data_IF_498282655953
#
_entry.id   IF_498282655953
#
_cell.length_a   1.000
_cell.length_b   1.000
_cell.length_c   1.000
_cell.angle_alpha   90.00
_cell.angle_beta   90.00
_cell.angle_gamma   90.00
#
_symmetry.space_group_name_H-M   'P 1'
#
loop_
_entity.id
_entity.type
_entity.pdbx_description
1 polymer ?
#
# COMPACT_ATOMS: atom_id res chain seq x y z
N UNK A 1 -1.87 17.35 -29.40
CA UNK A 1 -1.07 16.21 -29.63
C UNK A 1 -0.36 16.66 -28.30
N UNK A 2 0.30 15.12 -27.52
CA UNK A 2 1.47 15.02 -26.49
C UNK A 2 2.75 14.68 -26.58
N UNK A 3 3.52 15.07 -26.22
CA UNK A 3 5.05 14.52 -26.09
C UNK A 3 5.27 14.10 -24.85
N UNK A 4 5.62 12.76 -24.55
CA UNK A 4 6.21 12.01 -23.32
C UNK A 4 7.52 11.27 -23.59
N UNK A 5 8.38 11.11 -22.75
CA UNK A 5 9.47 10.28 -23.00
C UNK A 5 9.07 8.79 -22.75
N UNK A 6 9.49 7.66 -23.54
CA UNK A 6 9.27 6.26 -23.93
C UNK A 6 8.86 5.61 -22.29
N UNK A 7 10.03 5.83 -21.19
CA UNK A 7 10.66 5.14 -20.17
C UNK A 7 9.95 5.65 -19.23
N UNK A 8 9.02 7.13 -19.29
CA UNK A 8 7.86 7.62 -18.30
C UNK A 8 6.74 7.62 -18.50
N UNK A 9 6.48 6.90 -19.51
CA UNK A 9 5.18 6.45 -20.13
C UNK A 9 5.27 4.72 -19.93
N UNK A 10 6.40 4.08 -20.25
CA UNK A 10 6.45 2.77 -19.67
C UNK A 10 6.10 2.61 -18.09
N UNK A 11 6.50 3.06 -17.18
CA UNK A 11 6.60 3.62 -16.00
C UNK A 11 5.48 3.75 -15.45
N UNK A 12 4.40 4.89 -16.11
CA UNK A 12 3.27 5.06 -15.68
C UNK A 12 2.58 3.87 -15.98
N UNK A 13 2.58 2.98 -17.01
CA UNK A 13 1.52 1.67 -17.11
C UNK A 13 2.28 0.93 -16.18
N UNK A 14 3.31 0.54 -15.86
CA UNK A 14 3.80 -0.73 -15.13
C UNK A 14 3.37 -0.15 -13.76
N UNK A 15 3.22 0.81 -13.57
CA UNK A 15 2.74 1.55 -11.67
C UNK A 15 1.21 0.76 -11.51
N UNK A 16 0.45 1.19 -12.86
CA UNK A 16 -1.02 0.74 -12.72
C UNK A 16 -1.68 -0.72 -12.87
N UNK A 17 -0.62 -1.10 -13.72
CA UNK A 17 -1.02 -2.34 -14.65
C UNK A 17 -1.41 -3.96 -13.74
N UNK A 18 -0.60 -3.57 -11.97
CA UNK A 18 -1.15 -4.75 -11.20
C UNK A 18 -2.82 -4.53 -10.56
N UNK A 19 -2.88 -3.55 -10.87
CA UNK A 19 -4.18 -3.07 -10.29
C UNK A 19 -5.59 -3.19 -11.46
N UNK A 20 -5.13 -3.24 -12.50
CA UNK A 20 -6.39 -4.37 -13.22
C UNK A 20 -7.54 -5.34 -13.21
N UNK A 21 -8.27 -5.58 -13.23
CA UNK A 21 -8.81 -7.18 -12.78
C UNK A 21 -8.34 -8.73 -13.54
N UNK A 22 -8.01 -9.00 -12.98
CA UNK A 22 -7.56 -10.47 -13.50
C UNK A 22 -9.01 -10.89 -14.84
N UNK A 23 -8.30 -11.08 -15.74
CA UNK A 23 -8.86 -11.82 -16.78
C UNK A 23 -9.72 -12.52 -16.67
N UNK A 24 -9.92 -13.87 -15.72
CA UNK A 24 -10.49 -15.00 -15.41
C UNK A 24 -12.08 -14.11 -14.47
N UNK A 25 -11.94 -13.68 -13.61
CA UNK A 25 -12.56 -13.26 -12.32
C UNK A 25 -13.78 -12.25 -12.63
N UNK A 26 -13.61 -11.70 -13.75
CA UNK A 26 -15.13 -10.59 -13.68
C UNK A 26 -15.16 -10.21 -15.69
N UNK A 27 -15.86 -11.09 -16.54
CA UNK A 27 -15.70 -10.71 -17.48
C UNK A 27 -16.45 -9.45 -18.08
N UNK A 28 -17.08 -8.82 -17.39
CA UNK A 28 -18.58 -7.22 -17.28
C UNK A 28 -17.25 -6.46 -16.63
N UNK A 29 -16.00 -6.71 -16.27
CA UNK A 29 -15.18 -4.91 -16.14
C UNK A 29 -14.29 -4.86 -17.14
N UNK A 30 -14.14 -3.42 -17.18
CA UNK A 30 -12.67 -3.40 -18.36
C UNK A 30 -11.87 -3.74 -17.68
N UNK A 31 -10.72 -4.70 -18.56
CA UNK A 31 -9.97 -5.45 -18.53
C UNK A 31 -9.00 -4.23 -19.21
N UNK A 32 -8.02 -3.00 -18.92
CA UNK A 32 -7.26 -2.21 -19.10
C UNK A 32 -7.06 -1.15 -18.13
N UNK A 33 -6.49 -0.06 -19.03
CA UNK A 33 -6.41 1.38 -18.34
C UNK A 33 -6.76 2.68 -18.87
N UNK A 34 -7.54 3.67 -18.07
CA UNK A 34 -7.53 4.88 -18.56
C UNK A 34 -6.71 5.48 -18.89
N UNK A 35 -6.11 5.97 -20.19
CA UNK A 35 -5.27 6.64 -20.17
C UNK A 35 -5.89 8.26 -20.40
N UNK A 36 -5.54 9.00 -19.14
CA UNK A 36 -6.29 10.46 -19.37
C UNK A 36 -5.50 11.51 -19.44
N UNK A 37 -5.55 12.38 -20.50
CA UNK A 37 -4.72 14.06 -20.72
C UNK A 37 -5.41 15.02 -19.95
N UNK A 38 -5.14 15.48 -19.01
CA UNK A 38 -6.02 16.97 -18.76
C UNK A 38 -5.02 17.73 -17.74
N UNK A 39 -5.35 19.18 -17.74
CA UNK A 39 -4.66 20.19 -16.96
C UNK A 39 -3.02 20.00 -16.69
N UNK A 40 -2.77 19.75 -17.74
CA UNK A 40 -0.71 19.41 -18.33
C UNK A 40 -0.44 18.39 -17.36
N UNK A 41 -1.09 17.10 -16.86
CA UNK A 41 -1.06 16.08 -16.70
C UNK A 41 -1.43 14.69 -17.66
N UNK A 42 -0.49 13.63 -17.56
CA UNK A 42 -0.96 12.55 -18.37
C UNK A 42 -1.15 11.49 -16.83
N UNK A 43 -2.41 11.17 -16.89
CA UNK A 43 -3.08 10.12 -16.04
C UNK A 43 -2.86 8.96 -16.42
N UNK A 44 -2.31 7.69 -16.07
CA UNK A 44 -2.61 6.21 -15.83
C UNK A 44 -3.53 5.48 -14.88
N UNK A 45 -4.52 5.44 -15.28
CA UNK A 45 -5.62 4.71 -14.08
C UNK A 45 -5.71 3.40 -14.52
N UNK A 46 -5.70 2.73 -13.32
CA UNK A 46 -6.53 1.31 -13.36
C UNK A 46 -7.15 0.56 -11.70
N UNK A 47 -7.92 0.03 -12.35
CA UNK A 47 -8.88 -0.49 -10.70
C UNK A 47 -9.36 -2.01 -11.14
N UNK A 48 -9.63 -2.67 -10.13
CA UNK A 48 -10.44 -3.79 -10.43
C UNK A 48 -11.83 -3.99 -9.89
N UNK A 49 -12.25 -2.63 -10.09
CA UNK A 49 -13.58 -2.37 -9.38
C UNK A 49 -14.45 -2.68 -8.28
N UNK A 50 -13.42 -2.86 -7.20
CA UNK A 50 -13.82 -3.32 -6.12
C UNK A 50 -12.81 -3.39 -4.98
N UNK A 51 -11.86 -3.43 -4.98
CA UNK A 51 -10.89 -3.44 -4.03
C UNK A 51 -9.58 -2.47 -4.42
N UNK A 52 -9.39 -2.35 -5.29
CA UNK A 52 -8.22 -1.52 -5.85
C UNK A 52 -8.69 -0.38 -6.74
N UNK A 53 -8.15 0.70 -6.29
CA UNK A 53 -7.59 2.09 -7.51
C UNK A 53 -6.11 2.44 -7.57
N UNK A 54 -5.38 2.54 -8.72
CA UNK A 54 -4.14 3.61 -8.71
C UNK A 54 -3.90 4.37 -10.01
N UNK A 55 -3.60 5.31 -9.26
CA UNK A 55 -2.98 6.61 -10.66
C UNK A 55 -1.84 6.57 -10.70
N UNK A 56 -1.02 6.64 -11.63
CA UNK A 56 -0.03 7.23 -11.85
C UNK A 56 -0.24 8.39 -12.67
N UNK A 57 1.03 9.72 -12.61
CA UNK A 57 0.57 10.68 -13.34
C UNK A 57 2.24 11.10 -13.91
N UNK A 58 1.83 11.94 -15.10
CA UNK A 58 3.63 12.69 -15.86
C UNK A 58 2.89 13.32 -15.90
N UNK A 59 3.99 15.12 -15.55
CA UNK A 59 3.59 16.25 -16.42
C UNK A 59 3.96 16.40 -17.89
N UNK A 60 2.57 17.15 -18.64
CA UNK A 60 2.97 17.16 -20.18
C UNK A 60 2.28 18.20 -20.66
N UNK A 61 2.90 18.60 -21.52
CA UNK A 61 1.91 19.47 -23.04
C UNK A 61 1.02 19.36 -23.85
N UNK A 62 -0.24 19.37 -24.00
CA UNK A 62 -0.85 18.87 -25.07
C UNK A 62 -1.92 19.32 -25.32
N UNK A 63 -3.37 18.28 -25.63
CA UNK A 63 -4.50 18.40 -25.69
C UNK A 63 -5.19 17.70 -24.41
N UNK A 64 -6.31 17.88 -24.05
CA UNK A 64 -6.90 17.20 -23.17
C UNK A 64 -7.85 15.96 -24.07
N UNK A 65 -7.92 14.69 -23.11
CA UNK A 65 -8.18 13.58 -23.71
C UNK A 65 -8.62 12.29 -22.78
N UNK A 66 -9.56 11.82 -23.51
CA UNK A 66 -9.46 10.00 -22.47
C UNK A 66 -9.50 9.11 -23.34
N UNK A 67 -8.78 8.03 -22.78
CA UNK A 67 -8.15 7.32 -23.78
C UNK A 67 -8.62 5.88 -22.59
N UNK A 68 -9.68 4.88 -22.83
CA UNK A 68 -9.52 3.51 -22.23
C UNK A 68 -8.62 2.62 -23.34
N UNK A 69 -7.82 1.85 -22.62
CA UNK A 69 -7.05 1.18 -23.57
C UNK A 69 -7.26 -0.26 -23.13
N UNK A 70 -7.35 -1.36 -23.68
CA UNK A 70 -7.96 -2.68 -23.44
C UNK A 70 -6.39 -3.17 -23.12
N UNK A 71 -6.62 -4.44 -22.10
CA UNK A 71 -5.07 -5.33 -21.67
C UNK A 71 -4.35 -5.56 -22.80
N UNK A 72 -4.71 -6.25 -24.33
CA UNK A 72 -4.09 -6.79 -24.86
C UNK A 72 -3.84 -5.30 -25.75
N UNK A 73 -4.42 -4.71 -25.90
CA UNK A 73 -3.52 -2.73 -26.60
C UNK A 73 -2.48 -2.54 -26.08
N UNK A 74 -3.11 -2.28 -24.28
CA UNK A 74 -1.93 -2.10 -23.58
C UNK A 74 -0.13 -2.70 -23.17
N UNK A 75 -0.40 -4.05 -23.55
CA UNK A 75 0.69 -5.17 -24.18
C UNK A 75 1.67 -4.91 -24.95
N UNK A 76 0.93 -4.40 -25.84
CA UNK A 76 1.16 -4.39 -27.29
C UNK A 76 2.05 -2.75 -27.34
N UNK A 77 1.58 -1.85 -26.75
CA UNK A 77 1.87 -0.28 -26.05
C UNK A 77 3.26 -0.94 -25.40
N UNK A 78 3.08 -1.48 -24.19
CA UNK A 78 4.22 -1.47 -23.57
C UNK A 78 5.66 -2.16 -24.21
N UNK A 79 5.20 -3.34 -24.52
CA UNK A 79 6.75 -3.61 -25.71
C UNK A 79 6.64 -2.55 -26.62
N UNK A 80 6.00 -2.29 -27.42
CA UNK A 80 6.54 -1.03 -28.49
C UNK A 80 7.24 -0.14 -27.80
N UNK A 81 6.88 -0.06 -26.59
CA UNK A 81 7.50 1.39 -25.98
C UNK A 81 9.16 1.33 -25.48
N UNK A 82 9.55 -0.12 -25.64
CA UNK A 82 10.70 -0.49 -25.47
C UNK A 82 11.52 0.36 -26.66
N UNK A 83 11.37 -0.03 -28.04
CA UNK A 83 11.91 0.10 -29.04
C UNK A 83 11.98 1.61 -29.81
N UNK A 84 11.69 2.51 -28.98
CA UNK A 84 11.42 4.23 -29.39
C UNK A 84 11.94 4.86 -28.02
N UNK A 85 12.61 5.85 -28.19
CA UNK A 85 13.02 7.31 -27.44
C UNK A 85 11.94 7.91 -26.71
N UNK A 86 10.91 8.37 -27.34
CA UNK A 86 10.65 9.38 -27.37
C UNK A 86 8.92 9.13 -27.69
N UNK A 87 7.78 9.13 -27.26
CA UNK A 87 6.30 9.25 -27.83
C UNK A 87 5.33 10.39 -28.44
N UNK A 88 5.26 10.57 -29.12
CA UNK A 88 3.94 11.15 -29.63
C UNK A 88 2.86 10.82 -29.62
N UNK A 89 1.72 11.19 -28.74
CA UNK A 89 0.68 10.70 -28.14
C UNK A 89 -0.55 11.44 -28.99
N UNK A 90 -1.40 11.03 -29.96
CA UNK A 90 -2.55 11.81 -30.76
C UNK A 90 -3.91 10.65 -30.65
N UNK A 91 -4.77 11.16 -29.75
CA UNK A 91 -6.33 11.05 -29.64
C UNK A 91 -6.78 11.19 -30.83
N UNK A 92 -7.38 10.45 -31.33
CA UNK A 92 -8.32 10.23 -32.46
C UNK A 92 -9.70 9.85 -32.20
N UNK A 93 -10.70 10.95 -31.81
CA UNK A 93 -12.17 10.30 -31.68
C UNK A 93 -12.76 10.02 -32.35
N UNK A 94 -14.00 8.96 -31.76
CA UNK A 94 -15.23 8.28 -32.79
C UNK A 94 -14.78 9.24 -33.68
N UNK A 95 -16.05 8.99 -35.01
CA UNK A 95 -16.10 10.00 -36.46
C UNK A 95 -17.13 8.83 -36.98
N UNK A 96 -18.39 9.07 -36.61
CA UNK A 96 -19.82 7.72 -36.75
C UNK A 96 -19.84 6.55 -36.82
N UNK A 97 -18.97 5.78 -37.60
CA UNK A 97 -18.68 4.31 -37.61
C UNK A 97 -17.16 3.83 -37.54
N UNK A 98 -16.43 5.02 -37.85
CA UNK A 98 -15.18 5.12 -37.26
C UNK A 98 -14.40 4.68 -35.79
N UNK A 99 -13.86 3.93 -35.04
CA UNK A 99 -13.66 3.66 -34.09
C UNK A 99 -12.41 4.79 -33.39
N UNK A 100 -12.96 5.47 -32.30
CA UNK A 100 -11.71 6.13 -31.03
C UNK A 100 -10.73 5.25 -31.54
N UNK A 101 -9.50 6.31 -31.65
CA UNK A 101 -8.34 5.11 -31.67
C UNK A 101 -7.19 6.20 -30.73
N UNK A 102 -6.17 5.64 -30.29
CA UNK A 102 -5.21 6.36 -29.98
C UNK A 102 -3.82 6.01 -30.48
N UNK A 103 -3.77 6.80 -31.24
CA UNK A 103 -2.06 6.71 -31.93
C UNK A 103 -0.90 7.08 -31.22
N UNK A 104 0.53 6.52 -31.18
CA UNK A 104 1.70 6.24 -30.44
C UNK A 104 2.54 6.35 -31.63
N UNK A 105 3.49 7.32 -32.16
CA UNK A 105 4.00 7.41 -32.69
C UNK A 105 5.61 7.95 -32.41
N UNK A 106 6.84 7.69 -33.11
CA UNK A 106 8.03 8.08 -32.95
C UNK A 106 8.59 8.33 -34.95
N UNK A 107 8.93 9.24 -34.81
CA UNK A 107 9.44 8.75 -36.55
C UNK A 107 8.81 7.99 -37.34
N UNK A 108 9.13 6.85 -38.04
CA UNK A 108 8.85 6.16 -38.84
C UNK A 108 7.82 5.07 -38.04
N UNK A 109 8.13 4.41 -36.95
CA UNK A 109 7.74 3.77 -35.96
C UNK A 109 6.14 4.02 -35.80
N UNK A 110 5.05 3.31 -35.17
CA UNK A 110 3.78 3.61 -34.54
C UNK A 110 3.12 2.42 -34.75
N UNK A 111 2.11 2.79 -33.34
CA UNK A 111 0.98 1.96 -32.77
C UNK A 111 -0.59 2.42 -33.19
N UNK A 112 -1.28 1.76 -33.21
CA UNK A 112 -2.39 2.66 -33.11
C UNK A 112 -3.15 1.40 -32.40
N UNK A 113 -3.70 2.40 -31.03
CA UNK A 113 -4.58 2.02 -29.89
C UNK A 113 -5.78 1.70 -29.82
N UNK A 114 -6.73 1.16 -30.51
CA UNK A 114 -8.23 0.81 -30.14
C UNK A 114 -8.61 1.35 -28.87
N UNK A 115 -9.39 2.79 -28.85
CA UNK A 115 -9.67 3.41 -27.60
C UNK A 115 -11.59 2.26 -27.37
N UNK A 116 -11.59 2.40 -26.12
CA UNK A 116 -12.73 1.24 -25.46
C UNK A 116 -13.96 2.31 -26.25
N UNK A 117 -15.01 1.99 -26.78
CA UNK A 117 -15.98 2.69 -27.03
C UNK A 117 -16.80 3.44 -26.32
N UNK A 118 -16.95 2.42 -24.82
CA UNK A 118 -17.68 2.68 -23.89
C UNK A 118 -16.39 3.56 -22.63
N UNK A 119 -16.56 5.03 -22.39
CA UNK A 119 -16.29 5.21 -21.07
C UNK A 119 -16.39 4.48 -20.10
N UNK A 120 -15.46 3.65 -19.84
CA UNK A 120 -15.27 3.28 -17.79
C UNK A 120 -15.59 4.18 -17.46
N UNK A 121 -16.73 4.52 -16.83
CA UNK A 121 -16.86 5.26 -16.03
C UNK A 121 -16.28 5.25 -14.29
N UNK A 122 -15.55 5.47 -14.55
CA UNK A 122 -14.03 4.83 -13.50
C UNK A 122 -13.93 6.54 -12.52
N UNK A 123 -15.02 6.59 -11.61
CA UNK A 123 -15.19 8.16 -10.50
C UNK A 123 -13.82 8.42 -9.94
N UNK A 124 -12.62 7.76 -10.34
CA UNK A 124 -11.19 8.03 -9.88
C UNK A 124 -10.81 9.45 -9.12
N UNK A 125 -11.24 10.23 -9.60
CA UNK A 125 -10.79 12.30 -9.12
C UNK A 125 -11.76 11.93 -7.92
N UNK A 126 -12.93 11.56 -7.90
CA UNK A 126 -14.12 11.55 -6.75
C UNK A 126 -13.63 10.64 -5.33
N UNK A 127 -13.08 9.52 -6.02
CA UNK A 127 -12.72 8.35 -5.07
C UNK A 127 -11.53 9.02 -4.39
N UNK A 128 -10.66 9.33 -5.09
CA UNK A 128 -9.02 10.00 -4.56
C UNK A 128 -9.47 11.16 -3.59
N UNK A 129 -10.30 12.06 -4.31
CA UNK A 129 -10.54 13.07 -2.96
C UNK A 129 -11.23 12.96 -2.14
N UNK A 130 -12.18 11.90 -1.90
CA UNK A 130 -12.61 11.83 -0.64
C UNK A 130 -11.85 10.57 0.43
N UNK A 131 -10.87 10.59 -0.01
CA UNK A 131 -9.92 8.91 0.80
C UNK A 131 -7.73 10.35 1.09
N UNK A 132 -8.33 11.20 0.13
CA UNK A 132 -6.42 12.22 0.16
C UNK A 132 -6.75 12.76 1.80
N UNK A 133 -7.91 13.79 2.59
CA UNK A 133 -7.67 13.52 3.69
C UNK A 133 -7.20 12.53 5.02
N UNK A 134 -6.20 13.00 5.08
CA UNK A 134 -5.43 11.96 6.19
C UNK A 134 -6.05 12.30 7.86
N UNK A 135 -5.86 10.74 8.19
CA UNK A 135 -6.72 11.25 9.76
C UNK A 135 -6.18 12.28 10.61
N UNK A 136 -6.83 12.56 11.20
CA UNK A 136 -6.52 13.67 12.53
C UNK A 136 -5.69 12.97 13.58
N UNK A 137 -4.25 13.92 13.98
CA UNK A 137 -3.34 12.48 14.48
C UNK A 137 -3.82 12.21 16.02
N UNK A 138 -3.84 11.24 16.59
CA UNK A 138 -4.24 10.67 17.66
C UNK A 138 -5.16 9.58 17.29
N UNK A 139 -5.76 9.19 16.65
CA UNK A 139 -6.95 7.95 16.16
C UNK A 139 -5.33 6.79 16.39
N UNK A 140 -5.76 6.08 17.14
CA UNK A 140 -5.11 4.52 17.24
C UNK A 140 -5.78 3.68 15.93
N UNK A 141 -4.98 3.26 14.90
CA UNK A 141 -5.55 2.35 13.77
C UNK A 141 -5.90 1.02 14.01
N UNK A 142 -6.99 0.90 14.53
CA UNK A 142 -7.55 -0.64 14.49
C UNK A 142 -6.88 -1.29 13.29
N UNK A 143 -6.58 -2.54 13.95
CA UNK A 143 -5.53 -3.22 12.21
C UNK A 143 -6.62 -3.80 11.33
N UNK A 144 -5.38 -3.60 10.06
CA UNK A 144 -5.77 -3.68 8.49
C UNK A 144 -5.59 -4.87 8.23
N UNK A 145 -6.73 -5.66 7.88
CA UNK A 145 -6.50 -6.94 6.65
C UNK A 145 -6.10 -6.57 5.56
N UNK A 146 -4.87 -6.42 4.65
CA UNK A 146 -5.15 -6.82 3.30
C UNK A 146 -4.52 -8.08 2.75
N UNK A 147 -4.58 -8.90 1.76
CA UNK A 147 -4.39 -10.26 1.29
C UNK A 147 -2.60 -9.64 1.09
N UNK A 148 -1.93 -10.56 0.56
CA UNK A 148 -0.60 -11.02 0.00
C UNK A 148 -0.54 -10.46 -1.04
N UNK A 149 -1.72 -10.68 -1.76
CA UNK A 149 -1.96 -10.82 -3.28
C UNK A 149 -2.16 -8.96 -3.39
N UNK A 150 -3.01 -8.34 -2.62
CA UNK A 150 -2.97 -6.34 -2.56
C UNK A 150 -1.36 -6.15 -2.62
N UNK A 151 -1.11 -6.49 -1.27
CA UNK A 151 0.11 -6.02 -1.09
C UNK A 151 1.68 -6.08 -2.23
N UNK A 152 1.44 -7.31 -2.89
CA UNK A 152 1.93 -7.38 -3.84
C UNK A 152 1.72 -6.89 -5.34
N UNK A 153 1.07 -6.09 -5.34
CA UNK A 153 0.60 -4.93 -6.04
C UNK A 153 1.33 -3.34 -6.09
N UNK A 154 1.56 -3.35 -4.94
CA UNK A 154 2.19 -2.11 -4.28
C UNK A 154 4.26 -2.16 -4.91
N UNK A 155 4.55 -3.79 -4.75
CA UNK A 155 5.97 -4.06 -5.15
C UNK A 155 6.50 -3.50 -6.37
N UNK A 156 5.71 -3.02 -7.22
CA UNK A 156 6.26 -2.38 -8.51
C UNK A 156 6.45 -0.47 -8.24
N UNK A 157 5.87 0.05 -6.73
CA UNK A 157 6.00 1.71 -7.13
C UNK A 157 7.53 2.18 -6.50
N UNK A 158 8.59 1.24 -6.19
CA UNK A 158 9.47 1.97 -5.53
C UNK A 158 10.50 1.03 -4.65
N UNK A 159 10.76 2.18 -3.87
CA UNK A 159 12.19 1.63 -2.45
C UNK A 159 10.94 2.20 -1.35
N UNK A 160 10.43 3.20 -1.76
CA UNK A 160 9.33 3.46 -0.54
C UNK A 160 8.17 4.07 -0.98
N UNK A 161 6.97 4.61 -0.11
CA UNK A 161 5.56 4.76 0.08
C UNK A 161 5.42 5.08 1.32
N UNK A 162 4.26 6.24 1.30
CA UNK A 162 3.75 6.78 2.21
C UNK A 162 2.57 5.90 2.61
N UNK A 163 2.02 5.03 3.70
CA UNK A 163 0.60 4.68 3.88
C UNK A 163 -0.14 5.02 4.60
N UNK A 164 -1.35 5.81 4.77
CA UNK A 164 -2.26 6.38 5.68
C UNK A 164 -3.70 5.62 5.62
N UNK A 165 -4.29 5.81 6.33
CA UNK A 165 -5.92 4.93 6.63
C UNK A 165 -6.73 6.10 7.56
N UNK A 166 -7.80 5.97 6.75
CA UNK A 166 -9.02 7.06 7.97
C UNK A 166 -9.63 6.32 8.97
N UNK A 167 -9.55 5.31 8.82
CA UNK A 167 -10.46 4.27 10.07
C UNK A 167 -10.39 3.20 9.51
N UNK A 168 -10.93 2.18 10.04
CA UNK A 168 -10.48 0.35 9.83
C UNK A 168 -11.27 0.14 8.94
N UNK A 169 -12.39 0.48 8.49
CA UNK A 169 -13.05 0.28 7.02
C UNK A 169 -12.67 0.82 5.73
N UNK A 170 -12.00 1.87 5.59
CA UNK A 170 -11.72 3.27 4.64
C UNK A 170 -10.58 2.20 4.01
N UNK A 171 -9.95 2.72 3.16
CA UNK A 171 -8.69 2.15 2.04
C UNK A 171 -7.86 2.19 2.91
N UNK A 172 -6.82 1.83 2.62
CA UNK A 172 -5.31 2.04 2.60
C UNK A 172 -4.66 2.89 1.55
N UNK A 173 -4.35 4.18 1.91
CA UNK A 173 -4.31 4.98 0.87
C UNK A 173 -2.17 4.68 1.04
N UNK A 174 -2.00 4.07 -0.42
CA UNK A 174 -0.62 4.69 -0.95
C UNK A 174 0.07 5.27 -1.83
N UNK A 175 1.05 5.96 -0.93
CA UNK A 175 1.42 7.59 -2.34
C UNK A 175 2.75 8.07 -2.32
N UNK A 176 3.18 7.99 -3.60
CA UNK A 176 4.40 9.13 -4.01
C UNK A 176 4.16 10.14 -4.89
N UNK A 177 5.40 10.84 -5.22
CA UNK A 177 5.05 12.06 -5.63
C UNK A 177 4.06 12.16 -6.83
N UNK A 178 4.24 10.90 -7.87
CA UNK A 178 4.00 10.50 -8.94
C UNK A 178 3.04 9.45 -9.19
N UNK A 179 2.70 8.97 -8.02
CA UNK A 179 1.56 7.93 -8.08
C UNK A 179 0.61 7.89 -6.67
N UNK A 180 -0.53 7.43 -6.83
CA UNK A 180 -1.14 7.63 -5.56
C UNK A 180 -2.20 6.10 -5.72
N UNK A 181 -2.67 5.46 -4.83
CA UNK A 181 -3.71 3.91 -5.36
C UNK A 181 -4.10 3.86 -3.59
N UNK A 182 -4.95 3.14 -3.99
CA UNK A 182 -6.20 3.00 -2.66
C UNK A 182 -6.37 1.21 -2.24
N UNK A 183 -5.90 0.34 -1.32
CA UNK A 183 -6.59 -0.45 -1.33
C UNK A 183 -7.77 -0.99 -0.34
N UNK A 184 -9.00 -1.58 -0.68
CA UNK A 184 -9.94 -1.94 0.57
C UNK A 184 -9.29 -2.78 1.30
N UNK A 185 -9.74 -2.86 2.64
CA UNK A 185 -9.36 -3.86 3.41
C UNK A 185 -10.27 -4.78 3.25
N UNK A 186 -9.84 -5.61 3.30
CA UNK A 186 -10.75 -7.27 3.14
C UNK A 186 -11.09 -7.67 4.85
N UNK A 187 -12.37 -8.52 5.16
CA UNK A 187 -12.80 -8.62 6.14
C UNK A 187 -12.73 -10.20 5.53
N UNK A 188 -11.71 -11.02 6.28
CA UNK A 188 -11.76 -12.88 5.95
C UNK A 188 -11.99 -13.09 7.30
N UNK A 189 -12.63 -12.23 7.88
CA UNK A 189 -12.90 -13.14 9.56
C UNK A 189 -11.46 -13.64 10.51
N UNK A 190 -10.51 -12.67 10.25
CA UNK A 190 -9.61 -12.50 11.21
C UNK A 190 -9.68 -12.06 12.45
N UNK A 191 -8.75 -11.77 13.43
CA UNK A 191 -8.80 -11.03 14.65
C UNK A 191 -9.23 -9.47 14.46
N UNK A 192 -10.39 -9.61 15.02
CA UNK A 192 -11.30 -7.78 14.74
C UNK A 192 -10.50 -6.87 16.11
N UNK A 193 -9.28 -6.83 16.70
CA UNK A 193 -8.91 -6.01 17.18
C UNK A 193 -7.36 -6.58 17.25
N UNK A 194 -6.66 -5.11 17.72
CA UNK A 194 -5.48 -4.89 17.93
C UNK A 194 -4.95 -5.80 19.36
N UNK A 195 -5.99 -5.53 20.15
CA UNK A 195 -5.73 -6.36 21.88
C UNK A 195 -5.58 -8.64 21.30
N UNK A 196 -6.75 -8.63 20.70
CA UNK A 196 -6.44 -9.97 20.10
C UNK A 196 -5.34 -10.34 19.04
N UNK A 197 -4.72 -9.54 18.38
CA UNK A 197 -3.72 -9.58 17.76
C UNK A 197 -2.29 -9.91 18.09
N UNK A 198 -2.38 -8.69 19.79
CA UNK A 198 -1.42 -8.89 20.83
C UNK A 198 -1.20 -9.89 21.60
N UNK A 199 -2.60 -10.58 21.77
CA UNK A 199 -2.67 -11.66 22.57
C UNK A 199 -2.39 -13.04 21.91
N UNK A 200 -2.38 -12.81 20.57
CA UNK A 200 -2.22 -14.38 19.95
C UNK A 200 -0.37 -14.50 19.86
N UNK A 201 -0.09 -13.17 19.57
CA UNK A 201 1.22 -13.21 19.64
C UNK A 201 2.29 -13.54 20.82
N UNK A 202 1.39 -12.62 21.98
CA UNK A 202 1.82 -12.70 23.17
C UNK A 202 2.97 -13.78 23.76
N UNK A 203 2.13 -15.08 23.80
CA UNK A 203 2.89 -16.10 23.76
C UNK A 203 4.07 -16.46 23.07
N UNK A 204 3.51 -16.50 21.84
CA UNK A 204 5.06 -17.02 20.93
C UNK A 204 6.25 -16.08 21.01
N UNK A 205 6.26 -14.75 21.86
CA UNK A 205 7.22 -13.90 21.89
C UNK A 205 7.65 -13.99 23.07
N UNK A 206 6.78 -14.55 24.20
CA UNK A 206 7.43 -14.98 25.35
C UNK A 206 8.73 -15.69 25.22
N UNK A 207 10.00 -14.89 25.96
CA UNK A 207 11.33 -15.82 25.88
C UNK A 207 11.41 -16.73 26.85
N UNK A 208 11.46 -16.61 28.32
CA UNK A 208 11.35 -17.90 29.27
C UNK A 208 10.16 -17.54 29.89
N UNK A 209 9.56 -18.09 30.54
CA UNK A 209 8.91 -17.89 32.44
C UNK A 209 9.73 -18.26 33.34
N UNK A 210 10.11 -17.08 33.97
CA UNK A 210 10.77 -17.49 35.52
C UNK A 210 9.69 -17.24 36.65
N UNK A 211 10.17 -17.89 37.77
CA UNK A 211 9.55 -18.27 38.85
C UNK A 211 9.82 -17.34 39.90
N UNK A 212 9.27 -16.62 40.43
CA UNK A 212 10.35 -15.83 41.67
C UNK A 212 8.65 -15.79 42.63
N UNK A 213 9.33 -16.11 44.05
CA UNK A 213 8.36 -16.10 45.25
C UNK A 213 6.65 -16.39 45.06
N UNK A 214 6.84 -17.59 44.20
CA UNK A 214 5.42 -18.53 43.74
C UNK A 214 4.81 -17.41 42.58
N UNK A 215 4.81 -17.04 41.76
CA UNK A 215 4.87 -15.67 40.91
C UNK A 215 4.91 -15.99 39.82
N UNK A 216 4.81 -16.15 38.43
CA UNK A 216 5.78 -16.42 37.09
C UNK A 216 5.43 -14.91 36.53
N UNK A 217 6.67 -14.57 35.99
CA UNK A 217 7.22 -13.57 34.93
C UNK A 217 7.86 -13.74 33.98
N UNK A 218 7.63 -13.12 32.94
CA UNK A 218 8.05 -13.23 31.58
C UNK A 218 9.42 -12.89 31.43
N UNK A 219 10.89 -13.30 31.03
CA UNK A 219 11.38 -12.87 30.52
C UNK A 219 11.68 -11.70 29.59
N UNK A 220 12.33 -10.18 29.95
CA UNK A 220 12.82 -9.42 29.27
C UNK A 220 11.46 -8.65 29.06
N UNK A 221 10.39 -9.03 30.16
CA UNK A 221 8.87 -8.11 29.77
C UNK A 221 9.41 -6.91 31.13
N UNK A 222 8.37 -5.80 30.92
CA UNK A 222 8.78 -4.83 31.97
C UNK A 222 7.21 -5.11 33.14
N UNK A 223 7.33 -4.87 34.30
CA UNK A 223 6.66 -5.23 35.48
C UNK A 223 7.14 -3.99 35.87
N UNK A 224 5.60 -3.29 36.47
CA UNK A 224 5.89 -2.40 37.36
C UNK A 224 4.94 -2.69 38.73
N UNK A 225 5.84 -2.07 40.09
CA UNK A 225 5.38 -2.45 41.48
C UNK A 225 4.42 -1.88 42.10
N UNK A 226 4.06 -1.86 43.04
CA UNK A 226 2.96 -0.92 43.65
C UNK A 226 3.47 0.68 44.01
N UNK A 227 4.72 1.13 43.83
CA UNK A 227 5.41 2.31 44.23
C UNK A 227 5.39 3.07 42.76
N UNK A 228 5.38 2.19 41.67
CA UNK A 228 5.72 2.92 39.97
C UNK A 228 6.95 2.55 39.76
N UNK A 229 7.94 1.67 40.75
CA UNK A 229 9.06 1.04 39.79
C UNK A 229 8.99 0.44 38.59
N UNK A 230 9.62 0.42 37.99
CA UNK A 230 9.67 -0.69 36.53
C UNK A 230 11.04 -1.58 37.15
N UNK A 231 10.42 -2.96 36.76
CA UNK A 231 11.67 -3.99 36.51
C UNK A 231 11.24 -4.33 35.58
N UNK A 232 12.76 -5.39 35.08
CA UNK A 232 13.17 -6.07 33.58
C UNK A 232 13.73 -7.64 34.37
N UNK A 233 13.54 -7.98 33.97
CA UNK A 233 13.41 -9.67 34.77
C UNK A 233 14.33 -10.37 33.71
N UNK A 234 15.86 -10.22 33.59
CA UNK A 234 16.40 -11.28 32.37
C UNK A 234 16.99 -12.48 32.84
N UNK A 235 17.26 -12.86 31.96
CA UNK A 235 18.01 -14.49 32.08
C UNK A 235 18.88 -14.58 32.18
N UNK A 236 19.95 -13.23 31.99
CA UNK A 236 21.11 -13.55 32.51
C UNK A 236 21.47 -13.99 34.00
N UNK A 237 22.34 -14.65 34.67
CA UNK A 237 22.30 -15.04 35.96
C UNK A 237 24.13 -14.25 36.38
N UNK A 238 23.53 -14.29 37.74
CA UNK A 238 25.02 -13.99 38.32
C UNK A 238 25.71 -14.52 38.69
N UNK A 239 26.83 -14.69 39.03
CA UNK A 239 28.45 -15.40 39.95
C UNK A 239 27.61 -16.65 40.41
N UNK A 240 26.62 -16.47 41.05
CA UNK A 240 25.90 -17.78 41.98
C UNK A 240 24.95 -18.81 41.28
N UNK A 241 24.17 -18.29 39.86
CA UNK A 241 23.79 -18.69 39.36
C UNK A 241 22.41 -18.27 39.11
N UNK A 242 22.08 -17.59 39.79
CA UNK A 242 20.51 -16.92 40.12
C UNK A 242 20.05 -16.20 38.82
N UNK A 243 19.20 -15.68 38.50
CA UNK A 243 18.33 -14.97 37.26
C UNK A 243 18.43 -13.31 37.96
N UNK A 244 18.89 -12.62 37.22
CA UNK A 244 18.74 -11.34 37.69
C UNK A 244 17.96 -10.34 37.01
N UNK A 245 17.48 -9.51 38.50
CA UNK A 245 16.57 -8.45 37.91
C UNK A 245 17.21 -7.39 37.84
N UNK A 246 16.51 -6.54 36.84
CA UNK A 246 17.43 -4.77 36.62
C UNK A 246 16.07 -3.75 36.72
N UNK A 247 16.11 -2.62 37.56
CA UNK A 247 15.68 -1.51 37.55
C UNK A 247 15.77 -0.64 36.33
N UNK A 248 14.38 -0.92 35.56
CA UNK A 248 14.38 -0.17 34.34
C UNK A 248 14.66 1.59 34.58
N UNK A 249 15.56 2.27 34.90
CA UNK A 249 15.70 3.61 34.65
C UNK A 249 17.33 4.29 35.28
N UNK A 250 17.82 3.31 35.75
CA UNK A 250 19.23 3.68 36.24
C UNK A 250 20.47 3.05 36.05
N UNK A 251 20.92 3.31 35.05
CA UNK A 251 22.28 2.01 34.80
C UNK A 251 23.49 1.66 35.77
N UNK A 252 23.39 -0.05 35.75
CA UNK A 252 24.13 -0.48 36.44
C UNK A 252 24.49 -0.64 37.89
N UNK A 253 23.19 -1.17 38.24
CA UNK A 253 23.06 -1.59 39.57
C UNK A 253 22.22 -2.88 39.76
N UNK A 254 23.30 -4.04 40.52
CA UNK A 254 22.64 -4.96 40.71
C UNK A 254 22.78 -5.22 41.89
N UNK A 255 20.79 -4.76 42.25
CA UNK A 255 20.24 -4.52 43.52
C UNK A 255 19.82 -5.77 43.94
N UNK A 256 19.96 -6.41 45.26
CA UNK A 256 18.85 -7.16 46.12
C UNK A 256 17.69 -7.20 45.50
N UNK A 257 17.10 -8.38 45.07
CA UNK A 257 15.52 -8.35 44.64
C UNK A 257 14.99 -7.63 45.97
N UNK A 258 13.77 -7.25 46.03
CA UNK A 258 12.40 -6.89 47.13
C UNK A 258 12.58 -7.70 47.59
N UNK A 259 12.52 -7.71 49.04
CA UNK A 259 12.12 -8.73 50.16
C UNK A 259 10.62 -8.71 50.28
N UNK A 260 10.38 -9.20 50.84
CA UNK A 260 8.97 -9.41 51.49
C UNK A 260 8.57 -8.64 52.62
N UNK A 261 7.84 -7.61 51.79
CA UNK A 261 7.56 -6.67 53.44
C UNK A 261 5.95 -7.37 53.34
N UNK A 262 5.47 -8.07 54.02
CA UNK A 262 4.01 -8.71 54.65
C UNK A 262 3.09 -8.06 54.02
N UNK A 263 1.81 -8.35 53.18
CA UNK A 263 0.75 -7.75 53.49
C UNK A 263 0.06 -7.88 55.18
N UNK A 264 -0.79 -7.10 55.44
CA UNK A 264 -1.50 -7.01 56.45
C UNK A 264 -2.55 -7.56 55.57
#
# INVERSE_FOLDING_TARGET
>A
MIKIDSPQLARLIDLVDPHRPAASHRPWLFDGILLEAADGWLHAVATDGVVSLAVARAAIEGDTWKAPVDGKSLRALRAWLDSVDVVHLHYKPRIGRIPALLAAHEAASAIMLPVHGTDPAIPWRAVLRNHLPGPEAGLLAEPVMLTSALLARWQRTGTTLNFWQAGGDAPVVAADTDFIGLDYPVDPGGPESRSQLVSLWADSLRDKRLFHDGKAYDASATYTDRHGDRWLFTTDRNEVGEVMVRLGGLGSRAGGLPSRDRDP
#
